data_IF_415226132592
#
_entry.id   IF_415226132592
#
_cell.length_a   1.000
_cell.length_b   1.000
_cell.length_c   1.000
_cell.angle_alpha   90.00
_cell.angle_beta   90.00
_cell.angle_gamma   90.00
#
_symmetry.space_group_name_H-M   'P 1'
#
loop_
_entity.id
_entity.type
_entity.pdbx_description
1 polymer ?
#
# COMPACT_ATOMS: atom_id res chain seq x y z
N UNK A 1 -14.18 -18.05 -5.25
CA UNK A 1 -13.66 -17.80 -4.51
C UNK A 1 -12.59 -16.51 -5.02
N UNK A 2 -12.79 -15.83 -3.72
CA UNK A 2 -12.34 -14.46 -4.05
C UNK A 2 -10.93 -14.21 -3.96
N UNK A 3 -9.97 -13.82 -4.59
CA UNK A 3 -8.84 -13.69 -4.64
C UNK A 3 -8.32 -12.44 -3.74
N UNK A 4 -7.78 -12.58 -2.47
CA UNK A 4 -7.19 -11.77 -1.75
C UNK A 4 -5.88 -11.20 -1.77
N UNK A 5 -5.97 -10.00 -2.33
CA UNK A 5 -4.20 -9.32 -2.31
C UNK A 5 -3.51 -9.44 -1.37
N UNK A 6 -2.74 -10.19 -1.25
CA UNK A 6 -1.97 -10.50 -0.10
C UNK A 6 -0.89 -9.03 0.38
N UNK A 7 -1.06 -8.26 -0.39
CA UNK A 7 -0.37 -6.44 -0.45
C UNK A 7 -1.48 -5.65 0.21
N UNK A 8 -2.68 -6.20 0.22
CA UNK A 8 -3.44 -5.27 0.83
C UNK A 8 -3.58 -4.50 2.28
N UNK A 9 -3.78 -6.25 3.16
CA UNK A 9 -3.55 -5.66 4.55
C UNK A 9 -2.17 -4.92 4.81
N UNK A 10 -1.24 -5.21 4.16
CA UNK A 10 0.66 -4.49 4.71
C UNK A 10 0.34 -2.97 3.88
N UNK A 11 -0.42 -2.65 3.00
CA UNK A 11 -0.54 -1.48 2.06
C UNK A 11 -1.38 -0.28 3.11
N UNK A 12 -2.55 -0.74 3.50
CA UNK A 12 -3.30 -0.35 4.35
C UNK A 12 -2.69 -0.04 5.68
N UNK A 13 -1.91 -0.97 6.27
CA UNK A 13 -1.41 -0.79 7.37
C UNK A 13 -0.11 0.37 7.28
N UNK A 14 0.36 0.59 5.95
CA UNK A 14 1.44 1.73 5.39
C UNK A 14 1.05 3.02 5.70
N UNK A 15 -0.29 3.28 4.60
CA UNK A 15 -0.58 4.04 4.29
C UNK A 15 -1.32 5.03 6.03
N UNK A 16 -1.70 3.47 7.07
CA UNK A 16 -2.65 3.95 8.50
C UNK A 16 -0.93 4.80 9.01
N UNK A 17 -0.12 4.30 8.74
CA UNK A 17 1.41 4.58 9.85
C UNK A 17 1.90 6.35 9.60
N UNK A 18 1.88 6.64 8.02
CA UNK A 18 1.96 7.70 7.59
C UNK A 18 1.17 8.68 7.82
N UNK A 19 -0.40 8.21 7.13
CA UNK A 19 -1.83 9.34 6.96
C UNK A 19 -2.52 8.87 8.38
N UNK A 20 -2.15 7.99 9.41
CA UNK A 20 -3.58 8.08 9.96
C UNK A 20 -4.48 6.84 9.63
N UNK A 21 -5.47 6.52 10.46
CA UNK A 21 -6.54 5.64 10.77
C UNK A 21 -7.89 5.80 9.52
N UNK A 22 -7.83 7.33 9.32
CA UNK A 22 -8.71 7.50 8.82
C UNK A 22 -8.64 7.24 7.24
N UNK A 23 -7.78 8.02 6.91
CA UNK A 23 -6.90 7.24 5.86
C UNK A 23 -7.01 6.25 5.30
N UNK A 24 -5.97 5.72 6.34
CA UNK A 24 -6.47 4.06 5.68
C UNK A 24 -7.68 3.26 5.79
N UNK A 25 -8.87 4.18 6.28
CA UNK A 25 -10.14 3.20 6.02
C UNK A 25 -10.42 3.59 4.86
N UNK A 26 -10.05 4.91 4.36
CA UNK A 26 -10.97 4.59 2.67
C UNK A 26 -9.93 4.00 1.99
N UNK A 27 -8.63 4.29 2.04
CA UNK A 27 -8.06 2.83 1.31
C UNK A 27 -8.14 1.74 1.48
N UNK A 28 -8.71 1.08 2.44
CA UNK A 28 -9.23 0.04 2.69
C UNK A 28 -10.51 -0.41 1.60
N UNK A 29 -11.53 0.63 1.38
CA UNK A 29 -12.38 0.10 0.34
C UNK A 29 -12.01 0.31 -0.92
N UNK A 30 -11.03 1.79 -1.17
CA UNK A 30 -10.87 1.58 -2.57
C UNK A 30 -9.78 0.42 -3.18
N UNK A 31 -9.12 -0.01 -2.06
CA UNK A 31 -8.63 -1.30 -2.47
C UNK A 31 -9.05 -2.52 -2.62
N UNK A 32 -10.52 -2.64 -2.22
CA UNK A 32 -11.38 -4.12 -1.69
C UNK A 32 -11.17 -4.73 -2.59
N UNK A 33 -10.87 -4.27 -4.09
CA UNK A 33 -11.27 -5.02 -5.16
C UNK A 33 -10.15 -4.63 -6.25
N UNK A 34 -8.87 -4.14 -6.04
CA UNK A 34 -7.93 -4.02 -6.71
C UNK A 34 -7.09 -5.25 -6.85
N UNK A 35 -6.63 -5.30 -8.12
CA UNK A 35 -5.37 -5.99 -7.64
C UNK A 35 -4.26 -5.77 -7.63
N UNK A 36 -3.05 -6.66 -7.18
CA UNK A 36 -1.87 -6.34 -6.24
C UNK A 36 -1.23 -5.06 -7.33
N UNK A 37 -1.12 -5.19 -8.61
CA UNK A 37 -0.51 -4.13 -8.85
C UNK A 37 -0.97 -2.98 -9.02
N UNK A 38 -2.34 -2.63 -9.03
CA UNK A 38 -2.84 -1.52 -8.60
C UNK A 38 -2.52 -1.05 -7.63
N UNK A 39 -2.42 -1.81 -6.32
CA UNK A 39 -2.26 -1.62 -5.47
C UNK A 39 -1.16 -1.00 -4.82
N UNK A 40 0.45 -1.25 -5.38
CA UNK A 40 1.14 -1.27 -5.25
C UNK A 40 1.76 0.29 -5.72
N UNK A 41 1.25 0.50 -7.21
CA UNK A 41 1.31 1.36 -7.65
C UNK A 41 0.69 2.42 -7.19
N UNK A 42 -0.68 2.46 -6.58
CA UNK A 42 -1.28 3.86 -5.66
C UNK A 42 -0.93 3.83 -4.53
N UNK A 43 -0.30 2.92 -3.72
CA UNK A 43 0.96 3.16 -2.68
C UNK A 43 1.83 3.56 -2.91
N UNK A 44 2.40 3.51 -4.50
CA UNK A 44 3.59 4.40 -4.35
C UNK A 44 3.09 5.78 -4.37
N UNK A 45 2.78 6.02 -5.45
CA UNK A 45 2.40 7.29 -5.54
C UNK A 45 1.95 8.34 -4.89
N UNK A 46 0.89 7.63 -3.80
CA UNK A 46 0.47 8.47 -2.45
C UNK A 46 2.05 8.94 -1.54
N UNK A 47 2.78 7.89 -1.72
CA UNK A 47 3.94 7.78 -0.55
C UNK A 47 5.28 9.19 -1.23
N UNK A 48 5.38 8.98 -2.49
CA UNK A 48 5.77 9.78 -3.35
C UNK A 48 5.89 11.37 -2.94
N UNK A 49 4.36 11.53 -3.06
CA UNK A 49 4.18 12.22 -2.48
C UNK A 49 4.15 13.48 -0.90
N UNK A 50 4.11 12.22 -0.24
CA UNK A 50 3.69 12.40 1.02
C UNK A 50 5.91 12.04 1.39
N UNK A 51 6.43 11.61 1.28
CA UNK A 51 8.07 11.06 1.93
C UNK A 51 8.58 11.26 0.79
N UNK A 52 8.69 11.35 -0.45
CA UNK A 52 9.55 11.60 -2.04
C UNK A 52 9.86 10.33 -2.09
N UNK A 53 10.52 10.23 -3.21
CA UNK A 53 10.55 9.41 -4.67
C UNK A 53 11.62 8.05 -3.50
N UNK A 54 12.28 8.58 -2.95
CA UNK A 54 13.67 7.71 -2.61
C UNK A 54 12.91 7.37 -0.75
N UNK A 55 11.99 7.45 -0.30
CA UNK A 55 11.76 6.58 0.59
C UNK A 55 10.67 5.89 0.31
N UNK A 56 10.08 6.67 -0.77
CA UNK A 56 8.49 5.95 -1.25
C UNK A 56 8.90 4.64 -1.34
N UNK A 57 10.25 4.30 -2.54
CA UNK A 57 10.51 3.48 -3.35
C UNK A 57 11.04 2.11 -2.03
N UNK A 58 12.01 2.95 -0.92
CA UNK A 58 12.39 2.10 -0.09
C UNK A 58 11.09 1.41 0.56
N UNK A 59 10.15 2.35 0.95
CA UNK A 59 8.76 1.62 1.97
C UNK A 59 8.18 0.39 1.37
N UNK A 60 8.42 0.72 -0.44
CA UNK A 60 7.43 -0.17 -1.34
C UNK A 60 8.59 -1.60 -0.94
N UNK A 61 9.96 -1.56 -1.69
CA UNK A 61 11.05 -2.49 -1.81
C UNK A 61 10.97 -3.43 -0.41
N UNK A 62 10.46 -2.61 1.04
CA UNK A 62 10.00 -3.47 1.72
C UNK A 62 9.01 -4.47 2.27
N UNK A 63 8.35 -3.75 1.61
CA UNK A 63 6.83 -3.90 1.90
C UNK A 63 6.71 -5.53 0.90
N UNK A 64 7.28 -5.40 -0.19
CA UNK A 64 6.95 -6.64 -1.35
C UNK A 64 8.34 -7.85 -1.01
N UNK A 65 9.60 -7.22 -0.77
CA UNK A 65 10.62 -8.06 -0.05
C UNK A 65 9.93 -8.78 1.15
N UNK A 66 9.15 -8.53 1.82
CA UNK A 66 8.53 -8.79 3.23
C UNK A 66 7.56 -10.53 2.37
N UNK A 67 6.86 -9.94 1.50
CA UNK A 67 5.76 -11.11 1.27
C UNK A 67 6.26 -11.95 0.02
N UNK A 68 6.75 -11.19 -0.58
CA UNK A 68 7.79 -12.21 -1.96
C UNK A 68 8.63 -13.18 -1.13
N UNK A 69 8.15 -14.52 -0.67
CA UNK A 69 9.04 -15.53 -0.68
C UNK A 69 9.52 -16.31 -1.19
#
# INVERSE_FOLDING_TARGET
>A
MEQVSKYKKPAVDLIAKYFGQGTAEIYTQFFYDSTDKTIIKSLHEILVDYIGEKKANDEISKLTAGLNL
#
